data_IF_560442698168
#
_entry.id   IF_560442698168
#
_cell.length_a   1.000
_cell.length_b   1.000
_cell.length_c   1.000
_cell.angle_alpha   90.00
_cell.angle_beta   90.00
_cell.angle_gamma   90.00
#
_symmetry.space_group_name_H-M   'P 1'
#
loop_
_entity.id
_entity.type
_entity.pdbx_description
1 polymer ?
#
# COMPACT_ATOMS: atom_id res chain seq x y z
N UNK A 1 10.66 8.51 7.78
CA UNK A 1 11.95 7.81 7.03
C UNK A 1 11.31 8.53 5.88
N UNK A 2 12.56 9.23 4.72
CA UNK A 2 12.22 10.01 3.67
C UNK A 2 12.50 9.13 2.49
N UNK A 3 12.30 9.83 1.39
CA UNK A 3 11.82 8.76 0.10
C UNK A 3 13.20 8.41 -0.26
N UNK A 4 14.75 9.27 0.17
CA UNK A 4 15.64 8.68 -0.45
C UNK A 4 16.44 7.59 0.84
N UNK A 5 16.17 7.71 2.13
CA UNK A 5 15.95 6.43 3.13
C UNK A 5 15.47 5.10 2.61
N UNK A 6 14.36 5.42 1.88
CA UNK A 6 13.48 4.30 1.78
C UNK A 6 14.19 3.68 0.44
N UNK A 7 14.17 4.27 -0.99
CA UNK A 7 15.26 3.86 -1.78
C UNK A 7 16.57 3.38 -1.46
N UNK A 8 17.11 3.98 -0.63
CA UNK A 8 18.64 3.66 -0.17
C UNK A 8 18.46 1.95 0.57
N UNK A 9 17.21 1.72 1.18
CA UNK A 9 17.06 0.68 1.97
C UNK A 9 16.30 -0.48 0.95
N UNK A 10 15.69 -0.19 0.32
CA UNK A 10 15.49 -1.25 -1.27
C UNK A 10 16.95 -1.85 -1.96
N UNK A 11 18.02 -0.74 -2.64
CA UNK A 11 18.82 -0.73 -2.86
C UNK A 11 19.79 -1.98 -1.56
N UNK A 12 19.85 -1.86 -0.75
CA UNK A 12 20.17 -2.92 0.20
C UNK A 12 19.78 -4.09 0.06
N UNK A 13 18.30 -4.18 0.43
CA UNK A 13 17.66 -5.31 0.31
C UNK A 13 17.86 -5.81 -1.59
N UNK A 14 17.88 -5.74 -2.41
CA UNK A 14 17.82 -6.15 -3.40
C UNK A 14 19.46 -6.64 -3.59
N UNK A 15 20.14 -5.86 -3.27
CA UNK A 15 21.86 -6.31 -3.28
C UNK A 15 21.62 -7.78 -2.28
N UNK A 16 21.39 -7.96 -0.83
CA UNK A 16 21.06 -8.96 0.05
C UNK A 16 20.40 -10.30 -0.41
N UNK A 17 19.72 -10.15 -1.43
CA UNK A 17 19.05 -10.97 -2.13
C UNK A 17 19.37 -11.36 -3.53
N UNK A 18 20.35 -10.70 -4.39
CA UNK A 18 20.32 -10.74 -5.52
C UNK A 18 21.72 -10.84 -5.98
N UNK A 19 22.86 -10.69 -4.73
CA UNK A 19 23.93 -10.67 -5.38
C UNK A 19 24.85 -11.86 -4.70
N UNK A 20 25.38 -12.48 -5.42
CA UNK A 20 26.44 -13.90 -4.89
C UNK A 20 27.31 -13.72 -4.31
N UNK A 21 28.05 -12.24 -4.19
CA UNK A 21 29.05 -11.90 -3.42
C UNK A 21 28.70 -11.62 -2.45
N UNK A 22 27.43 -11.19 -1.78
CA UNK A 22 27.12 -10.81 -0.60
C UNK A 22 26.43 -11.61 0.13
N UNK A 23 27.17 -12.33 1.22
CA UNK A 23 26.70 -13.48 1.97
C UNK A 23 25.31 -12.79 2.25
N UNK A 24 24.17 -13.83 1.89
CA UNK A 24 22.78 -13.41 1.96
C UNK A 24 22.71 -13.55 3.68
N UNK A 25 21.84 -12.21 4.58
CA UNK A 25 22.12 -11.93 5.94
C UNK A 25 20.51 -11.80 6.32
N UNK A 26 19.84 -13.17 6.76
CA UNK A 26 18.69 -13.08 6.78
C UNK A 26 17.65 -12.22 7.67
N UNK A 27 18.69 -12.00 8.90
CA UNK A 27 17.74 -11.04 10.18
C UNK A 27 17.95 -9.77 9.46
N UNK A 28 18.87 -9.36 8.58
CA UNK A 28 18.93 -7.94 8.02
C UNK A 28 17.67 -8.02 7.00
N UNK A 29 17.51 -8.93 6.36
CA UNK A 29 16.75 -8.81 5.24
C UNK A 29 15.26 -8.63 5.52
N UNK A 30 14.90 -9.19 6.81
CA UNK A 30 13.73 -9.53 7.67
C UNK A 30 13.54 -8.49 8.33
N UNK A 31 14.53 -7.32 9.01
CA UNK A 31 14.65 -6.68 9.50
C UNK A 31 14.14 -4.85 8.56
N UNK A 32 14.96 -4.77 7.09
CA UNK A 32 14.50 -4.29 6.07
C UNK A 32 12.85 -4.19 5.81
N UNK A 33 12.41 -5.56 5.31
CA UNK A 33 11.21 -5.54 4.71
C UNK A 33 10.22 -5.31 5.88
N UNK A 34 10.39 -5.88 7.55
CA UNK A 34 9.62 -5.08 7.89
C UNK A 34 9.84 -3.71 8.16
N UNK A 35 10.70 -2.89 7.99
CA UNK A 35 10.59 -1.35 7.83
C UNK A 35 10.15 -0.56 7.20
N UNK A 36 10.19 -1.49 5.38
CA UNK A 36 9.61 -0.96 4.12
C UNK A 36 8.28 -1.06 4.42
N UNK A 37 7.81 -2.13 4.92
CA UNK A 37 6.52 -2.60 5.33
C UNK A 37 5.68 -1.66 6.14
N UNK A 38 6.00 -1.35 7.38
CA UNK A 38 5.73 -0.33 7.96
C UNK A 38 5.34 1.17 7.42
N UNK A 39 6.45 1.86 6.05
CA UNK A 39 6.36 2.86 5.59
C UNK A 39 4.78 2.48 4.55
N UNK A 40 5.27 1.24 3.66
CA UNK A 40 4.36 1.11 2.73
C UNK A 40 2.73 0.60 3.27
N UNK A 41 2.58 0.30 4.32
CA UNK A 41 1.07 -0.22 5.12
C UNK A 41 0.83 1.23 6.05
N UNK A 42 1.00 2.81 5.58
CA UNK A 42 0.62 3.47 6.12
C UNK A 42 -0.80 3.22 6.48
N UNK A 43 -1.04 3.40 7.34
CA UNK A 43 -2.35 3.12 8.46
C UNK A 43 -3.10 4.57 8.07
N UNK A 44 -2.83 5.48 6.64
CA UNK A 44 -3.34 5.90 6.42
C UNK A 44 -4.74 5.88 5.13
N UNK A 45 -5.64 5.97 5.52
CA UNK A 45 -6.92 5.32 4.44
C UNK A 45 -7.51 3.69 4.35
N UNK A 46 -7.32 2.90 4.96
CA UNK A 46 -8.14 2.65 5.22
C UNK A 46 -9.14 3.35 6.34
N UNK A 47 -10.08 4.13 4.98
CA UNK A 47 -11.34 4.79 5.95
C UNK A 47 -12.33 4.06 6.14
N UNK A 48 -13.08 4.57 6.57
CA UNK A 48 -13.95 4.13 6.79
C UNK A 48 -15.15 3.00 5.43
N UNK A 49 -15.51 1.79 5.74
CA UNK A 49 -15.35 0.78 4.63
C UNK A 49 -16.49 2.01 3.85
N UNK A 50 -16.67 2.00 2.55
CA UNK A 50 -17.54 3.36 2.11
C UNK A 50 -18.52 2.21 1.66
N UNK A 51 -19.99 2.52 1.99
CA UNK A 51 -21.17 1.42 2.16
C UNK A 51 -21.00 1.51 0.22
N UNK A 52 -21.07 0.48 -0.20
CA UNK A 52 -21.57 0.55 -1.56
C UNK A 52 -22.56 -0.34 -1.46
N UNK A 53 -23.53 0.44 -1.61
CA UNK A 53 -24.92 0.07 -1.57
C UNK A 53 -25.77 1.43 -1.91
N UNK A 54 -25.57 2.19 -2.55
CA UNK A 54 -26.45 2.91 -3.20
C UNK A 54 -26.64 3.11 -4.65
N UNK A 55 -26.37 2.14 -5.53
CA UNK A 55 -26.97 2.21 -6.99
C UNK A 55 -28.49 0.88 -7.02
N UNK A 56 -29.35 1.96 -6.99
CA UNK A 56 -30.81 1.29 -7.28
C UNK A 56 -31.04 2.75 -8.36
N UNK A 57 -30.96 2.81 -8.86
CA UNK A 57 -32.00 2.41 -10.16
C UNK A 57 -33.02 3.16 -10.21
N UNK A 58 -33.44 4.72 -11.34
CA UNK A 58 -34.11 5.12 -11.74
C UNK A 58 -35.28 4.28 -12.72
N UNK A 59 -36.24 4.75 -12.92
CA UNK A 59 -37.25 6.18 -13.36
C UNK A 59 -38.66 5.78 -12.88
N UNK A 60 -39.00 7.35 -12.64
CA UNK A 60 -40.63 7.67 -13.28
C UNK A 60 -41.13 8.81 -13.31
N UNK A 61 -41.03 9.60 -14.34
CA UNK A 61 -41.99 10.81 -14.45
C UNK A 61 -43.50 10.19 -14.43
N UNK A 62 -44.01 10.78 -13.79
CA UNK A 62 -45.30 10.84 -13.90
C UNK A 62 -45.68 12.44 -13.22
N UNK A 63 -46.86 13.19 -13.80
CA UNK A 63 -48.01 14.03 -13.53
C UNK A 63 -48.03 14.97 -12.42
N UNK A 64 -47.96 16.69 -12.80
CA UNK A 64 -48.96 16.83 -12.62
C UNK A 64 -49.19 18.26 -12.84
N UNK A 65 -48.94 19.85 -13.82
CA UNK A 65 -50.62 19.78 -13.57
C UNK A 65 -51.27 20.21 -14.65
N UNK A 66 -52.54 20.36 -14.99
CA UNK A 66 -53.60 20.72 -14.31
C UNK A 66 -54.01 22.20 -14.10
#
# INVERSE_FOLDING_TARGET
MTDDEYARKLDELDRLLNDPDVSMQPARVWSLLAELSRRDCGVEAMGPPRSHGAVLGAPALHARAG
#
